data_IF_232787693632
#
_entry.id   IF_232787693632
#
_cell.length_a   1.000
_cell.length_b   1.000
_cell.length_c   1.000
_cell.angle_alpha   90.00
_cell.angle_beta   90.00
_cell.angle_gamma   90.00
#
_symmetry.space_group_name_H-M   'P 1'
#
loop_
_entity.id
_entity.type
_entity.pdbx_description
1 polymer ?
#
# COMPACT_ATOMS: atom_id res chain seq x y z
N UNK A 1 -22.02 -9.03 -11.48
CA UNK A 1 -21.13 -8.09 -11.85
C UNK A 1 -19.42 -8.60 -11.92
N UNK A 2 -19.51 -9.05 -10.96
CA UNK A 2 -17.58 -9.41 -10.70
C UNK A 2 -17.47 -11.00 -12.11
N UNK A 3 -18.04 -11.24 -12.23
CA UNK A 3 -18.17 -12.53 -13.77
C UNK A 3 -17.58 -11.77 -15.02
N UNK A 4 -18.44 -10.64 -15.76
CA UNK A 4 -17.97 -10.41 -16.54
C UNK A 4 -16.76 -9.62 -16.42
N UNK A 5 -16.25 -8.63 -15.54
CA UNK A 5 -14.87 -8.04 -15.31
C UNK A 5 -13.93 -9.26 -15.50
N UNK A 6 -14.00 -10.19 -15.04
CA UNK A 6 -12.96 -11.09 -14.92
C UNK A 6 -12.94 -11.55 -16.19
N UNK A 7 -13.83 -11.28 -17.18
CA UNK A 7 -13.66 -12.14 -18.53
C UNK A 7 -13.34 -11.35 -19.18
N UNK A 8 -13.69 -9.95 -19.07
CA UNK A 8 -13.18 -8.79 -19.83
C UNK A 8 -11.50 -8.71 -19.68
N UNK A 9 -11.28 -8.68 -18.67
CA UNK A 9 -9.71 -8.62 -17.82
C UNK A 9 -8.89 -9.76 -18.46
N UNK A 10 -9.81 -11.28 -18.80
CA UNK A 10 -8.85 -11.78 -19.61
C UNK A 10 -8.79 -11.88 -21.34
N UNK A 11 -9.91 -11.45 -21.81
CA UNK A 11 -9.85 -11.06 -22.83
C UNK A 11 -8.66 -9.59 -23.51
N UNK A 12 -8.60 -8.84 -22.53
CA UNK A 12 -7.89 -7.83 -22.85
C UNK A 12 -6.25 -7.76 -23.08
N UNK A 13 -5.45 -7.49 -24.28
CA UNK A 13 -4.59 -7.52 -24.76
C UNK A 13 -3.23 -6.64 -23.81
N UNK A 14 -3.55 -5.66 -22.83
CA UNK A 14 -2.99 -5.31 -21.89
C UNK A 14 -2.86 -6.65 -20.57
N UNK A 15 -3.46 -7.39 -19.89
CA UNK A 15 -3.26 -8.57 -19.52
C UNK A 15 -2.93 -9.61 -20.17
N UNK A 16 -2.12 -9.64 -21.05
CA UNK A 16 -1.80 -10.62 -21.45
C UNK A 16 -0.73 -12.06 -20.37
N UNK A 17 -0.28 -11.02 -19.88
CA UNK A 17 0.86 -11.68 -18.87
C UNK A 17 0.07 -12.94 -17.89
N UNK A 18 -1.45 -12.55 -17.36
CA UNK A 18 -2.31 -12.76 -16.81
C UNK A 18 -2.35 -14.57 -17.06
N UNK A 19 -2.45 -14.86 -18.43
CA UNK A 19 -2.90 -16.08 -19.16
C UNK A 19 -1.68 -16.91 -19.33
N UNK A 20 -0.33 -16.29 -19.09
CA UNK A 20 1.13 -16.80 -19.10
C UNK A 20 1.25 -18.43 -18.69
N UNK A 21 0.98 -18.63 -17.38
CA UNK A 21 1.18 -19.28 -16.68
C UNK A 21 0.31 -20.81 -17.66
N UNK A 22 -0.77 -20.25 -18.10
CA UNK A 22 -1.63 -21.05 -18.49
C UNK A 22 -1.68 -21.50 -20.13
N UNK A 23 -0.73 -21.23 -21.01
CA UNK A 23 -0.43 -21.56 -21.93
C UNK A 23 -0.09 -22.14 -22.63
N UNK A 24 0.65 -23.45 -21.78
CA UNK A 24 0.61 -24.86 -21.69
C UNK A 24 0.29 -26.18 -20.83
N UNK A 25 -0.78 -25.63 -20.26
CA UNK A 25 -1.92 -26.44 -19.50
C UNK A 25 -3.06 -26.84 -20.25
N UNK A 26 -4.05 -26.05 -21.44
CA UNK A 26 -4.90 -25.97 -21.82
C UNK A 26 -5.11 -27.62 -22.32
N UNK A 27 -4.75 -28.63 -21.90
CA UNK A 27 -5.11 -29.75 -22.17
C UNK A 27 -4.97 -30.92 -21.03
N UNK A 28 -5.44 -30.19 -19.66
CA UNK A 28 -5.66 -30.82 -18.61
C UNK A 28 -6.92 -30.63 -18.57
N UNK A 29 -7.55 -31.64 -17.86
CA UNK A 29 -9.18 -31.94 -17.85
C UNK A 29 -9.51 -30.64 -16.79
N UNK A 30 -8.56 -30.68 -15.99
CA UNK A 30 -9.43 -29.09 -14.69
C UNK A 30 -8.67 -28.09 -15.23
N UNK A 31 -8.41 -27.64 -16.36
CA UNK A 31 -7.70 -26.46 -16.81
C UNK A 31 -8.35 -24.89 -16.03
N UNK A 32 -9.85 -25.42 -16.84
CA UNK A 32 -10.90 -24.39 -15.96
C UNK A 32 -11.16 -23.82 -14.73
N UNK A 33 -11.09 -24.88 -14.30
CA UNK A 33 -11.00 -24.39 -12.66
C UNK A 33 -9.61 -24.06 -12.00
N UNK A 34 -8.38 -24.55 -12.54
CA UNK A 34 -7.48 -23.72 -11.55
C UNK A 34 -6.81 -22.88 -12.41
N UNK A 35 -7.47 -22.25 -13.30
CA UNK A 35 -7.14 -20.99 -14.05
C UNK A 35 -8.53 -20.22 -13.31
N UNK A 36 -9.35 -20.22 -13.14
CA UNK A 36 -10.30 -19.68 -12.68
C UNK A 36 -9.95 -19.22 -10.96
N UNK A 37 -9.42 -20.24 -10.14
CA UNK A 37 -9.00 -20.17 -8.84
C UNK A 37 -7.58 -19.55 -8.65
N UNK A 38 -6.46 -19.41 -9.39
CA UNK A 38 -5.94 -18.67 -10.00
C UNK A 38 -6.08 -17.32 -9.73
N UNK A 39 -6.55 -16.89 -11.25
CA UNK A 39 -7.68 -15.36 -11.27
C UNK A 39 -8.05 -15.13 -9.87
N UNK A 40 -9.17 -15.52 -8.84
CA UNK A 40 -9.85 -15.29 -8.17
C UNK A 40 -8.98 -14.99 -7.19
N UNK A 41 -8.00 -15.56 -6.96
CA UNK A 41 -6.67 -15.38 -5.60
C UNK A 41 -6.08 -13.64 -6.18
N UNK A 42 -5.55 -13.82 -7.58
CA UNK A 42 -4.82 -12.55 -7.89
C UNK A 42 -6.00 -11.36 -7.93
N UNK A 43 -7.45 -11.38 -8.34
CA UNK A 43 -7.77 -10.24 -8.44
C UNK A 43 -8.50 -10.02 -6.75
N UNK A 44 -8.30 -10.63 -5.60
CA UNK A 44 -8.86 -10.67 -4.05
C UNK A 44 -7.88 -9.88 -3.82
N UNK A 45 -5.85 -10.36 -4.26
CA UNK A 45 -4.73 -9.26 -3.92
C UNK A 45 -5.13 -8.40 -4.48
N UNK A 46 -5.33 -7.96 -5.59
CA UNK A 46 -5.18 -6.45 -6.26
C UNK A 46 -6.15 -6.02 -5.85
N UNK A 47 -7.38 -6.06 -5.43
CA UNK A 47 -8.40 -5.84 -4.44
C UNK A 47 -7.90 -5.15 -3.57
N UNK A 48 -7.21 -6.02 -2.94
CA UNK A 48 -6.41 -5.45 -1.05
C UNK A 48 -5.55 -4.83 -1.85
N UNK A 49 -4.63 -4.49 -2.56
CA UNK A 49 -4.13 -3.78 -2.98
C UNK A 49 -4.65 -2.05 -2.99
N UNK A 50 -5.34 -2.32 -3.75
CA UNK A 50 -5.98 -0.81 -4.29
C UNK A 50 -6.61 -0.52 -3.18
N UNK A 51 -7.08 -1.25 -2.37
CA UNK A 51 -7.82 -0.72 -0.61
C UNK A 51 -6.70 -0.44 -0.05
N UNK A 52 -5.43 -0.86 0.10
CA UNK A 52 -4.27 -0.27 1.04
C UNK A 52 -3.97 1.25 0.18
N UNK A 53 -3.70 1.60 -0.94
CA UNK A 53 -3.25 2.52 -1.56
C UNK A 53 -3.46 3.68 -1.35
N UNK A 54 -5.60 3.67 -1.70
CA UNK A 54 -6.39 4.40 -1.15
C UNK A 54 -6.35 4.80 0.17
N UNK A 55 -6.35 3.94 1.44
CA UNK A 55 -6.09 4.10 2.49
C UNK A 55 -4.76 4.57 2.95
N UNK A 56 -3.58 4.29 2.15
CA UNK A 56 -2.59 5.36 2.38
C UNK A 56 -3.00 6.81 1.84
N UNK A 57 -3.48 6.95 0.76
CA UNK A 57 -3.76 8.29 0.25
C UNK A 57 -4.31 9.65 1.08
N UNK A 58 -5.35 8.30 1.74
CA UNK A 58 -6.47 9.38 2.91
C UNK A 58 -5.44 9.89 3.72
N UNK A 59 -4.61 8.52 4.56
CA UNK A 59 -3.91 8.89 5.75
C UNK A 59 -3.31 10.21 5.51
N UNK A 60 -2.45 10.21 4.08
CA UNK A 60 -1.62 11.42 4.23
C UNK A 60 -2.51 12.83 3.92
N UNK A 61 -3.81 12.82 3.00
CA UNK A 61 -4.64 13.86 3.24
C UNK A 61 -5.08 13.95 4.41
N UNK A 62 -5.50 13.57 5.56
CA UNK A 62 -5.67 13.67 7.29
C UNK A 62 -4.37 14.07 7.49
N UNK A 63 -3.15 14.08 7.39
CA UNK A 63 -1.87 14.34 7.99
C UNK A 63 -1.58 13.41 9.14
N UNK A 64 -2.11 12.18 8.73
CA UNK A 64 -1.65 11.01 10.21
C UNK A 64 -0.40 10.91 9.94
N UNK A 65 -0.02 11.41 11.09
CA UNK A 65 1.55 11.71 11.08
C UNK A 65 2.13 10.18 11.83
N UNK A 66 3.06 9.69 11.62
CA UNK A 66 3.36 8.38 11.82
C UNK A 66 4.78 8.77 13.41
N UNK A 67 3.92 8.12 14.33
CA UNK A 67 4.63 8.41 15.46
C UNK A 67 6.01 7.60 15.43
N UNK A 68 7.28 8.44 15.64
CA UNK A 68 8.35 7.40 15.87
C UNK A 68 8.48 6.78 17.53
N UNK A 69 7.99 6.44 18.03
CA UNK A 69 8.18 6.13 19.33
C UNK A 69 6.75 5.08 18.98
N UNK A 70 6.09 4.77 17.92
CA UNK A 70 5.09 3.52 17.56
C UNK A 70 6.09 2.67 17.80
N UNK A 71 5.13 1.40 18.36
CA UNK A 71 5.66 -0.19 18.82
C UNK A 71 6.04 -0.81 17.29
N UNK A 72 5.33 -0.66 16.02
CA UNK A 72 5.91 -1.00 15.05
C UNK A 72 7.37 -0.31 14.44
N UNK A 73 7.47 0.90 14.75
CA UNK A 73 8.46 1.78 14.12
C UNK A 73 9.59 1.01 15.19
N UNK A 74 9.70 0.91 15.94
CA UNK A 74 10.89 0.86 17.28
C UNK A 74 11.28 -0.78 16.76
N UNK A 75 10.11 -1.73 16.04
CA UNK A 75 10.55 -3.02 15.48
C UNK A 75 11.37 -3.03 14.25
N UNK A 76 10.72 -1.70 13.75
CA UNK A 76 11.86 -1.68 12.19
C UNK A 76 12.99 -1.17 12.52
N UNK A 77 13.16 -0.27 13.51
CA UNK A 77 14.24 0.14 13.86
C UNK A 77 15.49 -1.06 14.21
N UNK A 78 14.79 -1.72 15.06
CA UNK A 78 15.65 -2.74 15.91
C UNK A 78 16.11 -3.89 14.83
N UNK A 79 15.41 -4.31 13.72
CA UNK A 79 15.47 -5.37 12.80
C UNK A 79 16.78 -4.45 11.67
N UNK A 80 16.56 -3.37 11.66
CA UNK A 80 17.53 -2.16 10.42
C UNK A 80 18.84 -2.81 11.26
N UNK A 81 18.82 -2.52 12.76
CA UNK A 81 20.23 -2.70 13.07
C UNK A 81 20.76 -3.71 13.68
N UNK A 82 19.88 -4.72 13.40
CA UNK A 82 20.57 -6.19 13.46
C UNK A 82 21.06 -6.66 12.49
N UNK A 83 20.06 -6.33 11.25
CA UNK A 83 20.77 -6.58 9.74
C UNK A 83 21.96 -5.52 9.81
N UNK A 84 22.43 -4.69 9.88
CA UNK A 84 23.57 -3.62 10.12
C UNK A 84 24.31 -4.62 10.71
N UNK A 85 24.17 -4.97 12.30
CA UNK A 85 25.29 -5.78 12.86
C UNK A 85 25.96 -7.11 11.77
N UNK A 86 24.41 -8.29 12.14
CA UNK A 86 24.52 -9.15 11.11
C UNK A 86 25.64 -9.18 9.54
N UNK A 87 25.39 -8.10 9.14
CA UNK A 87 26.15 -7.89 7.91
C UNK A 87 27.58 -7.76 8.06
N UNK A 88 27.89 -6.37 8.64
CA UNK A 88 28.82 -5.84 9.10
C UNK A 88 30.07 -6.58 9.48
N UNK A 89 29.51 -7.59 10.63
CA UNK A 89 30.52 -8.32 11.53
C UNK A 89 30.97 -9.41 10.77
N UNK A 90 30.71 -9.77 8.92
CA UNK A 90 31.09 -11.06 8.27
C UNK A 90 32.49 -10.77 8.49
N UNK A 91 32.97 -9.72 7.70
CA UNK A 91 34.66 -8.96 7.30
C UNK A 91 35.37 -9.36 9.38
N UNK A 92 34.87 -8.82 10.41
CA UNK A 92 35.44 -9.20 11.65
C UNK A 92 35.49 -11.05 11.52
N UNK A 93 34.63 -11.46 11.26
CA UNK A 93 34.31 -12.84 11.56
C UNK A 93 35.72 -13.56 10.68
N UNK A 94 35.81 -13.45 9.19
CA UNK A 94 36.56 -14.02 8.70
C UNK A 94 37.82 -13.45 9.27
N UNK A 95 38.40 -12.31 9.30
CA UNK A 95 39.54 -12.12 9.70
C UNK A 95 40.17 -12.52 11.23
N UNK A 96 39.03 -12.91 11.55
CA UNK A 96 39.13 -13.99 13.31
C UNK A 96 39.80 -15.76 13.01
N UNK A 97 39.02 -15.84 11.83
CA UNK A 97 38.97 -17.19 11.38
C UNK A 97 40.40 -16.86 10.68
N UNK A 98 40.96 -16.29 10.01
CA UNK A 98 42.08 -16.15 9.29
C UNK A 98 43.00 -16.05 10.48
N UNK A 99 43.12 -16.29 11.72
CA UNK A 99 43.77 -16.26 12.96
C UNK A 99 43.87 -15.36 13.84
N UNK A 100 43.51 -13.99 13.43
CA UNK A 100 43.05 -13.19 14.52
C UNK A 100 42.63 -12.87 15.98
N UNK A 101 43.21 -13.50 16.82
CA UNK A 101 42.81 -14.29 17.97
C UNK A 101 42.20 -13.01 19.01
N UNK A 102 42.73 -11.78 18.51
CA UNK A 102 42.61 -10.47 19.20
C UNK A 102 40.79 -9.91 18.88
N UNK A 103 40.20 -10.01 18.06
CA UNK A 103 38.88 -10.19 17.09
C UNK A 103 37.48 -10.55 18.04
N UNK A 104 38.15 -12.02 18.33
CA UNK A 104 37.39 -13.09 19.27
C UNK A 104 36.36 -12.17 20.62
N UNK A 105 36.83 -11.52 21.49
CA UNK A 105 36.19 -10.67 22.37
C UNK A 105 35.04 -9.99 21.77
N UNK A 106 35.62 -9.04 20.19
CA UNK A 106 34.49 -8.15 19.64
C UNK A 106 32.97 -8.97 19.08
N UNK A 107 34.00 -10.15 18.32
CA UNK A 107 32.68 -11.25 17.75
C UNK A 107 31.78 -11.38 18.83
N UNK A 108 32.38 -11.91 20.05
CA UNK A 108 31.38 -12.22 21.31
C UNK A 108 30.17 -11.15 21.66
N UNK A 109 31.04 -10.35 21.67
CA UNK A 109 30.29 -8.50 22.23
C UNK A 109 28.98 -8.45 20.88
N UNK A 110 29.68 -8.80 19.56
CA UNK A 110 28.71 -8.93 18.74
C UNK A 110 27.14 -9.64 18.92
N UNK A 111 27.93 -10.81 19.64
CA UNK A 111 26.78 -11.39 19.41
C UNK A 111 25.87 -11.68 20.43
N UNK A 112 26.58 -10.75 21.69
CA UNK A 112 25.29 -10.67 22.70
C UNK A 112 24.72 -9.21 22.17
N UNK A 113 25.26 -7.95 21.65
CA UNK A 113 24.45 -7.19 21.14
C UNK A 113 23.06 -7.85 20.30
N UNK A 114 23.61 -9.00 19.27
CA UNK A 114 22.45 -9.41 18.63
C UNK A 114 21.27 -10.20 19.42
N UNK A 115 21.74 -10.70 20.36
CA UNK A 115 21.15 -11.28 20.93
C UNK A 115 20.03 -10.38 21.79
N UNK A 116 20.24 -9.48 22.13
CA UNK A 116 19.92 -8.31 23.16
C UNK A 116 18.37 -7.80 22.02
N UNK A 117 18.99 -7.84 21.24
CA UNK A 117 18.42 -6.86 19.93
C UNK A 117 17.36 -7.73 19.48
N UNK A 118 17.18 -8.98 19.79
CA UNK A 118 16.45 -10.17 19.54
C UNK A 118 15.22 -10.33 20.22
N UNK A 119 15.80 -10.07 21.65
CA UNK A 119 15.04 -10.32 23.17
C UNK A 119 13.71 -8.83 22.91
N UNK A 120 14.65 -8.13 22.64
CA UNK A 120 13.89 -6.44 22.61
C UNK A 120 12.55 -6.89 21.44
N UNK A 121 13.09 -6.83 20.31
CA UNK A 121 12.44 -7.19 19.16
C UNK A 121 11.18 -8.32 19.87
N UNK A 122 11.73 -9.53 20.39
CA UNK A 122 10.40 -10.33 20.58
C UNK A 122 9.54 -9.67 21.74
N UNK A 123 10.41 -8.79 22.42
CA UNK A 123 8.94 -8.03 23.59
C UNK A 123 8.48 -7.03 22.81
N UNK A 124 8.36 -6.11 21.57
CA UNK A 124 7.84 -5.41 20.57
C UNK A 124 7.09 -6.07 20.23
N UNK A 125 6.88 -7.23 19.03
CA UNK A 125 6.04 -8.24 19.22
C UNK A 125 5.13 -8.68 19.92
N UNK A 126 5.19 -9.33 21.20
CA UNK A 126 4.73 -9.20 22.09
C UNK A 126 3.65 -8.11 22.15
N UNK A 127 4.09 -7.07 22.64
CA UNK A 127 3.19 -6.05 22.73
C UNK A 127 2.60 -5.99 21.19
N UNK A 128 2.81 -5.65 20.16
CA UNK A 128 1.97 -5.57 19.09
C UNK A 128 1.10 -6.49 18.92
N UNK A 129 1.39 -7.73 19.61
CA UNK A 129 -0.10 -8.91 19.28
C UNK A 129 -0.87 -8.45 20.50
N UNK A 130 -0.65 -7.70 21.66
CA UNK A 130 -1.39 -7.39 22.52
C UNK A 130 -2.49 -6.01 21.90
N UNK A 131 -1.59 -5.26 21.33
CA UNK A 131 -2.22 -3.51 20.96
C UNK A 131 -3.41 -4.00 19.78
N UNK A 132 -3.16 -5.43 18.99
CA UNK A 132 -3.68 -5.11 17.51
C UNK A 132 -5.28 -5.08 17.78
N UNK A 133 -5.65 -6.27 18.14
CA UNK A 133 -6.43 -6.20 18.49
C UNK A 133 -8.26 -4.60 19.57
N UNK A 134 -7.50 -4.48 19.92
CA UNK A 134 -7.49 -2.71 20.80
C UNK A 134 -7.64 -1.95 19.16
N UNK A 135 -7.02 -1.76 18.21
CA UNK A 135 -7.16 -1.03 17.52
C UNK A 135 -8.38 -0.52 16.86
N UNK A 136 -9.11 0.72 16.38
CA UNK A 136 -10.25 0.91 15.30
C UNK A 136 -9.92 0.72 14.19
N UNK A 137 -10.95 -0.13 13.65
CA UNK A 137 -11.00 -0.80 12.20
C UNK A 137 -10.75 0.94 11.44
N UNK A 138 -9.55 0.35 10.12
CA UNK A 138 -8.82 1.08 9.58
C UNK A 138 -9.79 2.21 8.71
N UNK A 139 -11.11 1.79 8.33
CA UNK A 139 -12.61 2.60 7.95
C UNK A 139 -13.13 3.82 9.11
N UNK A 140 -12.27 3.44 10.29
CA UNK A 140 -12.93 4.32 11.56
C UNK A 140 -11.56 5.49 11.48
N UNK A 141 -10.49 5.20 11.57
CA UNK A 141 -8.84 5.90 12.08
C UNK A 141 -9.33 6.76 10.55
N UNK A 142 -9.71 6.56 9.50
CA UNK A 142 -9.77 7.26 8.27
C UNK A 142 -10.90 8.12 7.82
N UNK A 143 -11.84 8.09 8.91
CA UNK A 143 -13.31 8.86 9.02
C UNK A 143 -14.09 8.25 7.49
N UNK A 144 -13.73 7.16 7.06
CA UNK A 144 -14.20 6.47 5.94
C UNK A 144 -16.27 6.43 6.03
N UNK A 145 -16.31 7.41 7.03
CA UNK A 145 -17.69 7.14 7.01
C UNK A 145 -18.87 7.87 5.59
N UNK A 146 -20.15 6.18 5.37
CA UNK A 146 -20.75 6.54 4.31
C UNK A 146 -21.50 7.90 4.27
N UNK A 147 -21.74 8.16 5.40
CA UNK A 147 -22.29 9.74 5.11
C UNK A 147 -21.39 10.49 4.75
N UNK A 148 -20.24 10.47 5.16
CA UNK A 148 -19.12 11.28 4.68
C UNK A 148 -19.00 11.78 3.12
N UNK A 149 -18.60 10.18 3.03
CA UNK A 149 -18.32 9.74 1.54
C UNK A 149 -19.52 10.65 0.66
N UNK A 150 -20.88 10.04 0.96
CA UNK A 150 -22.13 10.91 0.32
C UNK A 150 -22.35 12.08 0.35
N UNK A 151 -21.75 13.12 1.09
CA UNK A 151 -22.44 14.73 1.55
C UNK A 151 -20.72 15.47 0.72
N UNK A 152 -19.48 14.50 0.61
CA UNK A 152 -18.51 14.91 -0.13
C UNK A 152 -19.04 14.72 -1.87
N UNK A 153 -19.40 13.58 -1.92
CA UNK A 153 -19.47 13.68 -3.80
C UNK A 153 -21.23 14.06 -3.81
N UNK A 154 -21.83 14.21 -2.97
CA UNK A 154 -23.01 15.55 -3.16
C UNK A 154 -22.56 16.97 -3.32
N UNK A 155 -21.58 17.24 -2.69
CA UNK A 155 -21.37 18.73 -3.19
C UNK A 155 -20.49 18.95 -3.94
N UNK A 156 -19.42 17.75 -4.27
CA UNK A 156 -18.57 17.71 -5.82
C UNK A 156 -19.41 17.63 -6.81
N UNK A 157 -20.43 17.25 -7.03
CA UNK A 157 -21.78 16.61 -7.94
C UNK A 157 -22.31 18.48 -8.16
N UNK A 158 -22.46 18.59 -7.11
CA UNK A 158 -23.26 20.69 -7.14
C UNK A 158 -22.44 21.19 -7.74
N UNK A 159 -20.84 21.27 -7.25
CA UNK A 159 -20.05 21.97 -7.66
C UNK A 159 -19.96 22.24 -9.12
N UNK A 160 -20.02 20.94 -10.02
CA UNK A 160 -19.65 20.33 -10.75
C UNK A 160 -20.61 20.93 -11.34
N UNK A 161 -22.46 21.06 -11.03
CA UNK A 161 -22.89 21.60 -11.96
C UNK A 161 -23.28 23.01 -12.52
N UNK A 162 -22.87 23.86 -11.07
CA UNK A 162 -22.57 25.11 -10.96
C UNK A 162 -21.80 25.83 -11.90
N UNK A 163 -20.04 24.80 -12.42
CA UNK A 163 -19.89 24.99 -13.36
C UNK A 163 -19.80 25.17 -14.63
N UNK A 164 -20.96 24.19 -14.63
CA UNK A 164 -21.31 24.05 -16.49
C UNK A 164 -22.93 25.22 -16.35
N UNK A 165 -23.09 25.43 -15.36
CA UNK A 165 -24.46 26.74 -15.49
C UNK A 165 -23.75 28.15 -16.07
N UNK A 166 -22.11 28.10 -15.61
CA UNK A 166 -21.95 29.40 -15.73
C UNK A 166 -21.33 29.63 -17.09
N UNK A 167 -21.09 28.24 -17.92
CA UNK A 167 -20.71 28.53 -19.19
C UNK A 167 -21.75 28.99 -20.27
N UNK A 168 -22.94 28.50 -20.19
CA UNK A 168 -24.09 28.33 -20.73
C UNK A 168 -24.64 29.77 -20.59
N UNK A 169 -24.52 30.77 -19.48
CA UNK A 169 -24.95 32.01 -19.91
C UNK A 169 -24.05 33.09 -20.22
N UNK A 170 -22.71 33.18 -21.03
CA UNK A 170 -22.21 34.30 -21.61
C UNK A 170 -22.48 34.04 -22.83
N UNK A 171 -23.34 33.38 -23.31
CA UNK A 171 -23.00 33.07 -25.40
C UNK A 171 -24.48 33.96 -26.00
N UNK A 172 -25.08 34.59 -25.09
CA UNK A 172 -26.51 35.40 -25.88
C UNK A 172 -26.23 37.28 -25.32
N UNK A 173 -24.91 37.59 -25.52
CA UNK A 173 -24.87 39.00 -25.54
C UNK A 173 -24.54 39.81 -27.42
N UNK A 174 -25.13 39.48 -28.30
CA UNK A 174 -25.35 39.93 -29.28
C UNK A 174 -24.44 41.82 -29.18
N UNK A 175 -23.70 42.00 -30.00
CA UNK A 175 -23.23 43.39 -29.93
C UNK A 175 -24.26 44.45 -31.02
N UNK A 176 -24.83 45.12 -30.52
CA UNK A 176 -25.71 46.71 -31.04
C UNK A 176 -25.11 47.62 -31.58
N UNK A 177 -25.48 47.87 -32.87
CA UNK A 177 -24.54 48.55 -34.04
C UNK A 177 -23.74 49.84 -33.17
N UNK A 178 -22.32 50.66 -33.24
CA UNK A 178 -22.25 51.56 -33.24
C UNK A 178 -23.50 52.38 -34.29
N UNK A 179 -23.62 53.73 -34.23
CA UNK A 179 -23.93 54.77 -34.74
C UNK A 179 -23.43 56.36 -35.44
N UNK A 180 -22.88 56.10 -36.09
CA UNK A 180 -22.40 57.86 -36.63
C UNK A 180 -22.94 58.55 -36.56
N UNK A 181 -22.34 59.88 -36.69
CA UNK A 181 -23.61 61.42 -36.91
C UNK A 181 -24.96 61.59 -36.45
N UNK A 182 -24.78 62.58 -35.34
CA UNK A 182 -24.88 64.18 -35.69
C UNK A 182 -24.32 64.73 -34.67
#
# INVERSE_FOLDING_TARGET
MRFRFCQDIHNDCRFVIVNEPFKNEAHKPNYLELKNRFLARRFKLLEQALIIEEQLRRAAQLGIAIDPSESVQNLNRRFFDLECLATGQQQLFNEALAGNKALVPLLHKVLTLMEDLLADMKQDVSRLVNLLPRLPPVSQRLQLSHTGLLSQLTQQLTSAKSSQAKTSADENKEPTSIKADQ
#
